data_IF_413603114446
#
_entry.id   IF_413603114446
#
_cell.length_a   1.000
_cell.length_b   1.000
_cell.length_c   1.000
_cell.angle_alpha   90.00
_cell.angle_beta   90.00
_cell.angle_gamma   90.00
#
_symmetry.space_group_name_H-M   'P 1'
#
loop_
_entity.id
_entity.type
_entity.pdbx_description
1 polymer ?
#
# COMPACT_ATOMS: atom_id res chain seq x y z
N UNK A 1 16.28 42.52 1.39
CA UNK A 1 16.61 40.82 1.37
C UNK A 1 14.59 40.33 1.70
N UNK A 2 13.98 39.94 0.84
CA UNK A 2 12.69 39.20 0.49
C UNK A 2 12.62 38.69 1.77
N UNK A 3 12.08 38.68 2.88
CA UNK A 3 11.58 37.75 4.08
C UNK A 3 10.54 35.75 3.12
N UNK A 4 11.35 35.43 3.44
CA UNK A 4 10.04 34.52 2.17
C UNK A 4 9.11 34.40 3.61
N UNK A 5 8.22 34.21 2.93
CA UNK A 5 7.03 33.56 3.75
C UNK A 5 7.18 32.54 4.23
N UNK A 6 6.50 32.18 5.81
CA UNK A 6 6.55 30.70 6.42
C UNK A 6 5.59 30.06 5.03
N UNK A 7 5.98 28.78 4.51
CA UNK A 7 5.08 27.68 4.36
C UNK A 7 3.86 27.54 5.08
N UNK A 8 3.02 27.55 4.70
CA UNK A 8 1.43 26.81 5.76
C UNK A 8 2.13 25.65 5.65
N UNK A 9 1.45 25.38 6.56
CA UNK A 9 1.87 23.95 7.42
C UNK A 9 1.40 22.84 6.53
N UNK A 10 0.77 22.99 5.94
CA UNK A 10 -0.02 21.50 4.90
C UNK A 10 0.94 21.69 3.49
N UNK A 11 1.02 22.92 3.24
CA UNK A 11 2.12 22.87 1.73
C UNK A 11 3.45 22.45 2.38
N UNK A 12 4.09 22.68 3.72
CA UNK A 12 5.29 22.64 4.16
C UNK A 12 5.30 21.01 4.34
N UNK A 13 4.38 20.15 4.90
CA UNK A 13 3.95 18.63 5.10
C UNK A 13 4.02 17.75 3.67
N UNK A 14 3.28 18.57 2.53
CA UNK A 14 3.11 17.58 2.06
C UNK A 14 4.87 17.72 1.22
N UNK A 15 5.16 18.93 0.85
CA UNK A 15 6.59 18.94 -0.10
C UNK A 15 7.48 17.88 0.79
N UNK A 16 7.96 17.55 2.79
CA UNK A 16 8.55 17.06 2.95
C UNK A 16 8.52 15.71 3.03
N UNK A 17 6.84 15.22 2.78
CA UNK A 17 6.65 13.80 2.51
C UNK A 17 7.09 13.71 0.99
N UNK A 18 6.75 14.39 0.08
CA UNK A 18 7.37 14.06 -1.73
C UNK A 18 8.76 14.33 -1.92
N UNK A 19 9.61 15.31 -0.82
CA UNK A 19 10.98 15.24 -0.88
C UNK A 19 11.43 13.49 -0.35
N UNK A 20 10.83 13.31 0.64
CA UNK A 20 10.97 12.11 1.63
C UNK A 20 10.91 10.83 0.76
N UNK A 21 9.51 11.19 -0.35
CA UNK A 21 9.26 10.07 -0.96
C UNK A 21 10.13 9.88 -2.58
N UNK A 22 10.85 10.53 -2.64
CA UNK A 22 11.68 10.92 -3.84
C UNK A 22 13.12 10.43 -3.06
N UNK A 23 13.33 10.61 -2.38
CA UNK A 23 14.84 9.65 -1.21
C UNK A 23 14.33 8.57 -1.80
N UNK A 24 13.67 8.16 -0.97
CA UNK A 24 13.10 6.15 -1.24
C UNK A 24 13.46 5.92 -2.23
N UNK A 25 12.54 6.43 -3.21
CA UNK A 25 11.90 5.91 -4.51
C UNK A 25 13.87 5.45 -4.95
N UNK A 26 14.76 6.33 -5.22
CA UNK A 26 15.85 6.20 -5.68
C UNK A 26 16.69 5.26 -4.58
N UNK A 27 16.68 5.41 -3.45
CA UNK A 27 17.72 4.40 -2.56
C UNK A 27 17.14 3.92 -1.65
N UNK A 28 16.14 3.32 -1.52
CA UNK A 28 15.36 2.72 -0.80
C UNK A 28 15.42 3.53 1.38
N UNK A 29 14.56 3.08 1.62
CA UNK A 29 14.07 3.61 2.76
C UNK A 29 15.72 3.83 3.98
N UNK A 30 16.47 3.12 4.01
CA UNK A 30 17.48 2.63 4.82
C UNK A 30 18.41 4.53 4.64
N UNK A 31 18.36 4.93 3.18
CA UNK A 31 18.76 6.22 2.78
C UNK A 31 18.14 6.96 2.97
N UNK A 32 17.42 7.19 3.65
CA UNK A 32 16.31 8.64 4.43
C UNK A 32 17.14 8.97 5.60
N UNK A 33 17.47 10.20 5.18
CA UNK A 33 17.96 11.04 6.72
C UNK A 33 17.67 12.24 6.93
N UNK A 34 17.58 12.76 8.07
CA UNK A 34 16.71 14.22 8.15
C UNK A 34 17.96 15.25 8.05
N UNK A 35 18.71 15.25 8.03
CA UNK A 35 19.91 16.40 7.06
C UNK A 35 19.68 16.67 5.76
N UNK A 36 19.39 15.26 4.98
CA UNK A 36 19.06 15.31 3.62
C UNK A 36 17.62 15.54 2.96
N UNK A 37 16.70 15.00 4.05
CA UNK A 37 15.32 15.71 3.77
C UNK A 37 15.26 17.24 4.10
N UNK A 38 16.14 17.55 5.06
CA UNK A 38 15.73 19.56 5.45
C UNK A 38 16.47 19.73 4.36
N UNK A 39 17.59 19.64 3.96
CA UNK A 39 18.09 20.37 2.98
C UNK A 39 17.34 20.54 1.78
N UNK A 40 16.64 19.24 1.28
CA UNK A 40 15.64 18.67 0.08
C UNK A 40 14.75 19.81 0.30
N UNK A 41 13.62 19.50 0.93
CA UNK A 41 12.54 20.82 1.70
C UNK A 41 12.77 22.32 1.87
N UNK A 42 14.57 22.87 2.12
CA UNK A 42 15.13 24.08 2.30
C UNK A 42 14.46 24.52 3.51
N UNK A 43 14.92 23.56 4.56
CA UNK A 43 14.59 24.09 6.23
C UNK A 43 15.52 23.62 7.13
N UNK A 44 15.50 23.81 8.23
CA UNK A 44 16.51 23.25 9.12
C UNK A 44 16.29 22.10 9.82
N UNK A 45 17.04 20.75 10.09
CA UNK A 45 16.38 19.56 10.78
C UNK A 45 15.44 19.79 11.96
N UNK A 46 15.31 21.05 12.92
CA UNK A 46 14.77 21.29 13.74
C UNK A 46 13.30 21.60 13.80
N UNK A 47 13.13 21.95 12.57
CA UNK A 47 11.86 22.42 11.94
C UNK A 47 11.17 21.78 11.07
N UNK A 48 11.71 20.20 10.45
CA UNK A 48 11.61 18.91 10.79
C UNK A 48 10.96 18.21 11.80
N UNK A 49 11.72 18.11 12.99
CA UNK A 49 11.39 17.57 14.12
C UNK A 49 10.52 18.31 14.64
N UNK A 50 9.92 19.89 14.52
CA UNK A 50 9.04 20.70 15.14
C UNK A 50 7.68 20.06 14.23
N UNK A 51 7.56 19.56 13.10
CA UNK A 51 6.43 19.09 12.35
C UNK A 51 6.30 17.81 12.83
N UNK A 52 6.99 17.22 12.60
CA UNK A 52 7.19 15.27 12.48
C UNK A 52 6.98 14.75 13.77
N UNK A 53 7.77 15.58 14.72
CA UNK A 53 8.13 14.86 16.10
C UNK A 53 9.62 14.09 15.93
N UNK A 54 9.26 13.05 14.91
CA UNK A 54 10.20 12.50 14.90
C UNK A 54 10.52 11.61 12.64
N UNK A 55 11.70 11.31 12.65
CA UNK A 55 11.82 10.72 11.38
C UNK A 55 10.66 9.37 10.99
N UNK A 56 10.37 8.66 12.19
CA UNK A 56 9.49 7.15 11.84
C UNK A 56 8.23 8.05 11.62
N UNK A 57 7.54 8.88 12.51
CA UNK A 57 6.31 9.35 12.40
C UNK A 57 6.09 10.08 11.07
N UNK A 58 7.37 10.63 10.49
CA UNK A 58 7.31 10.77 8.79
C UNK A 58 6.88 9.56 8.05
N UNK A 59 7.71 9.24 8.06
CA UNK A 59 8.20 7.58 7.37
C UNK A 59 6.66 6.75 7.58
N UNK A 60 5.68 7.16 8.94
CA UNK A 60 4.16 6.41 8.84
C UNK A 60 3.08 7.32 8.00
N UNK A 61 3.81 8.51 8.16
CA UNK A 61 2.33 9.22 7.31
C UNK A 61 2.64 8.93 5.93
N UNK A 62 4.16 9.02 5.28
CA UNK A 62 4.61 8.53 3.90
C UNK A 62 3.77 7.01 3.70
N UNK A 63 3.72 6.09 4.41
CA UNK A 63 3.28 5.25 4.07
C UNK A 63 1.79 5.17 4.56
N UNK A 64 0.85 5.71 5.22
CA UNK A 64 -0.09 6.06 5.12
C UNK A 64 -0.72 6.66 4.00
N UNK A 65 -0.51 7.82 3.68
CA UNK A 65 -0.34 8.21 2.41
C UNK A 65 -0.73 7.08 0.54
N UNK A 66 0.35 6.40 1.16
CA UNK A 66 1.27 5.10 0.23
C UNK A 66 -0.04 4.11 -0.07
N UNK A 67 -0.49 3.99 1.26
CA UNK A 67 -2.23 2.78 1.44
C UNK A 67 -3.35 3.68 1.05
N UNK A 68 -3.31 4.90 1.05
CA UNK A 68 -4.60 5.39 0.69
C UNK A 68 -4.48 5.53 -1.50
N UNK A 69 -3.23 6.10 -1.77
CA UNK A 69 -3.30 5.52 -2.83
C UNK A 69 -3.55 4.70 -3.54
N UNK A 70 -2.92 3.51 -2.75
CA UNK A 70 -2.98 2.17 -3.08
C UNK A 70 -4.83 1.80 -3.85
N UNK A 71 -5.53 2.23 -2.14
CA UNK A 71 -7.12 1.86 -2.00
C UNK A 71 -7.85 2.90 -3.24
N UNK A 72 -7.32 4.06 -3.04
CA UNK A 72 -8.23 4.76 -4.36
C UNK A 72 -7.79 4.19 -5.69
N UNK A 73 -6.48 3.09 -6.09
CA UNK A 73 -5.85 2.50 -7.26
C UNK A 73 -6.82 1.08 -7.92
N UNK A 74 -7.12 0.74 -6.94
CA UNK A 74 -7.82 -0.40 -6.26
C UNK A 74 -9.42 -0.19 -6.68
N UNK A 75 -10.25 0.87 -5.99
CA UNK A 75 -11.19 1.06 -6.40
C UNK A 75 -11.61 1.29 -7.63
N UNK A 76 -10.56 2.04 -8.42
CA UNK A 76 -11.08 2.50 -9.51
C UNK A 76 -10.67 1.76 -10.34
N UNK A 77 -9.95 0.55 -10.13
CA UNK A 77 -9.77 -0.51 -10.77
C UNK A 77 -10.82 -1.75 -10.89
N UNK A 78 -11.95 -1.79 -9.74
CA UNK A 78 -12.63 -2.14 -9.30
C UNK A 78 -13.99 -1.96 -9.98
N UNK A 79 -14.01 -0.71 -10.17
CA UNK A 79 -14.86 0.12 -10.92
C UNK A 79 -15.52 -0.07 -12.21
N UNK A 80 -14.36 -0.64 -13.13
CA UNK A 80 -14.66 -0.74 -14.16
C UNK A 80 -14.85 -2.39 -14.49
N UNK A 81 -15.12 -3.00 -13.87
CA UNK A 81 -15.15 -4.60 -14.07
C UNK A 81 -16.38 -4.77 -13.35
N UNK A 82 -17.69 -6.01 -13.74
CA UNK A 82 -18.80 -6.53 -13.31
C UNK A 82 -18.88 -7.85 -12.14
N UNK A 83 -19.33 -8.36 -11.39
CA UNK A 83 -19.58 -9.33 -10.74
C UNK A 83 -18.06 -9.42 -9.63
N UNK A 84 -18.38 -10.29 -8.54
CA UNK A 84 -17.22 -10.00 -7.47
C UNK A 84 -16.12 -10.56 -8.34
N UNK A 85 -15.83 -11.46 -8.93
CA UNK A 85 -15.11 -12.57 -9.28
C UNK A 85 -13.74 -11.47 -10.15
N UNK A 86 -14.86 -10.85 -11.22
CA UNK A 86 -13.87 -9.87 -12.14
C UNK A 86 -13.56 -8.60 -11.27
N UNK A 87 -14.25 -8.04 -10.30
CA UNK A 87 -13.78 -6.84 -9.67
C UNK A 87 -12.66 -7.31 -8.96
N UNK A 88 -12.60 -8.79 -8.22
CA UNK A 88 -11.48 -9.11 -7.24
C UNK A 88 -10.23 -9.29 -8.19
N UNK A 89 -10.30 -9.81 -9.34
CA UNK A 89 -9.04 -9.98 -10.48
C UNK A 89 -8.11 -8.57 -10.54
N UNK A 90 -9.60 -7.60 -10.89
CA UNK A 90 -9.08 -6.68 -11.30
C UNK A 90 -7.94 -5.84 -10.05
N UNK A 91 -8.55 -6.14 -8.47
CA UNK A 91 -7.94 -5.65 -7.66
C UNK A 91 -6.32 -6.73 -7.30
N UNK A 92 -6.06 -7.37 -7.85
CA UNK A 92 -4.81 -8.03 -8.23
C UNK A 92 -4.30 -7.62 -9.29
N UNK A 93 -4.55 -7.22 -10.02
CA UNK A 93 -4.06 -6.82 -11.42
C UNK A 93 -3.36 -5.16 -10.78
N UNK A 94 -4.61 -4.83 -10.68
CA UNK A 94 -3.72 -3.54 -9.97
C UNK A 94 -3.00 -3.09 -8.87
N UNK A 95 -3.44 -3.86 -7.39
CA UNK A 95 -2.09 -4.10 -6.74
C UNK A 95 -0.61 -4.41 -7.24
N UNK A 96 -0.32 -5.53 -7.81
CA UNK A 96 0.83 -5.99 -8.78
C UNK A 96 1.28 -4.15 -9.51
N UNK A 97 0.68 -3.63 -10.10
CA UNK A 97 0.91 -2.46 -11.21
C UNK A 97 1.25 -1.45 -9.87
N UNK A 98 0.77 -1.25 -8.77
CA UNK A 98 0.55 -0.53 -8.33
C UNK A 98 2.36 -0.58 -7.39
N UNK A 99 2.48 -1.51 -7.42
CA UNK A 99 3.85 -1.91 -6.45
C UNK A 99 5.03 -1.68 -7.30
N UNK A 100 4.12 -2.17 -8.81
CA UNK A 100 5.81 -2.26 -9.16
C UNK A 100 6.20 -1.31 -9.99
N UNK A 101 5.41 0.48 -9.44
CA UNK A 101 5.79 1.62 -10.25
C UNK A 101 6.88 2.21 -9.31
N UNK A 102 7.08 2.01 -7.98
CA UNK A 102 7.72 2.23 -6.92
C UNK A 102 8.17 1.64 -6.12
N UNK A 103 9.02 0.28 -6.64
CA UNK A 103 9.22 -0.61 -6.02
C UNK A 103 9.92 -0.63 -4.65
N UNK A 104 10.53 0.25 -4.50
CA UNK A 104 11.17 0.73 -3.16
C UNK A 104 10.55 1.45 -1.99
N UNK A 105 9.67 2.39 -2.37
CA UNK A 105 8.70 3.47 -1.97
C UNK A 105 7.78 2.70 -1.35
N UNK A 106 7.26 1.20 -1.95
CA UNK A 106 6.43 0.17 -2.03
C UNK A 106 6.63 -0.77 -1.01
N UNK A 107 7.83 -0.91 -0.88
CA UNK A 107 8.55 -1.61 0.23
C UNK A 107 8.72 -1.30 1.44
N UNK A 108 8.93 0.13 1.79
CA UNK A 108 9.06 0.92 2.92
C UNK A 108 8.08 0.87 3.77
N UNK A 109 6.70 0.65 2.81
CA UNK A 109 5.63 0.45 4.50
C UNK A 109 5.69 -1.12 4.41
N UNK A 110 6.11 -2.02 4.40
CA UNK A 110 6.54 -3.36 5.05
C UNK A 110 7.82 -3.39 5.86
N UNK A 111 9.14 -2.79 4.81
CA UNK A 111 10.26 -2.56 6.00
C UNK A 111 10.18 -1.91 7.33
N UNK A 112 9.50 -0.89 6.79
CA UNK A 112 9.24 0.19 8.62
C UNK A 112 8.88 -0.25 9.01
N UNK A 113 9.80 -0.39 10.78
CA UNK A 113 9.20 -0.90 11.79
C UNK A 113 9.65 0.14 13.06
N UNK A 114 8.74 0.69 13.15
CA UNK A 114 8.83 2.07 13.90
C UNK A 114 9.15 1.42 15.55
N UNK A 115 9.87 2.54 15.55
CA UNK A 115 11.00 2.38 17.16
C UNK A 115 9.97 2.33 18.42
N UNK A 116 10.12 1.61 19.16
CA UNK A 116 9.04 1.66 20.46
C UNK A 116 8.52 0.49 20.06
N UNK A 117 7.30 0.36 21.03
CA UNK A 117 6.15 -1.19 21.10
C UNK A 117 5.76 -1.51 19.82
N UNK A 118 6.27 -0.83 19.04
CA UNK A 118 5.63 -1.88 17.67
C UNK A 118 4.16 -1.45 17.35
N UNK A 119 3.70 -0.57 18.37
CA UNK A 119 2.14 0.06 17.97
C UNK A 119 1.79 0.85 17.16
N UNK A 120 1.44 0.47 15.91
CA UNK A 120 0.61 1.95 14.80
C UNK A 120 -0.61 2.46 15.22
N UNK A 121 -0.30 4.00 14.89
CA UNK A 121 -1.06 4.60 15.48
C UNK A 121 -2.91 4.53 14.69
N UNK A 122 -3.82 4.91 15.25
CA UNK A 122 -4.97 4.14 14.49
C UNK A 122 -5.29 4.69 13.72
N UNK A 123 -4.84 5.84 12.76
CA UNK A 123 -5.15 6.82 11.64
C UNK A 123 -4.21 5.74 10.31
N UNK A 124 -3.42 5.25 10.99
CA UNK A 124 -2.20 3.96 10.21
C UNK A 124 -3.23 2.82 9.78
N UNK A 125 -3.82 2.64 10.82
CA UNK A 125 -4.89 1.16 11.12
C UNK A 125 -6.21 1.71 9.71
N UNK A 126 -6.70 2.66 10.16
CA UNK A 126 -7.47 2.90 9.22
C UNK A 126 -7.29 3.21 7.54
N UNK A 127 -5.98 3.43 7.38
CA UNK A 127 -5.97 3.19 5.59
C UNK A 127 -6.25 1.72 5.24
N UNK A 128 -5.13 0.75 6.08
CA UNK A 128 -5.39 -1.06 6.00
C UNK A 128 -7.01 -1.43 5.59
N UNK A 129 -7.80 -0.65 6.97
CA UNK A 129 -9.12 -1.31 6.82
C UNK A 129 -10.00 -0.33 5.97
N UNK A 130 -9.50 0.53 5.02
CA UNK A 130 -10.29 0.88 3.94
C UNK A 130 -9.99 -0.12 2.55
N UNK A 131 -8.75 -0.50 2.80
CA UNK A 131 -8.16 -1.71 1.59
C UNK A 131 -9.15 -2.93 1.73
N UNK A 132 -8.93 -3.43 2.82
CA UNK A 132 -10.19 -4.43 3.52
C UNK A 132 -11.46 -4.75 3.40
N UNK A 133 -12.03 -3.36 3.68
CA UNK A 133 -13.19 -3.07 3.65
C UNK A 133 -13.66 -3.40 1.71
N UNK A 134 -13.25 -2.20 1.01
CA UNK A 134 -13.37 -2.65 -0.10
C UNK A 134 -13.22 -3.93 -0.73
N UNK A 135 -12.25 -5.02 -0.21
CA UNK A 135 -12.37 -6.00 -0.74
C UNK A 135 -13.72 -7.21 -0.79
N UNK A 136 -13.70 -6.75 1.10
CA UNK A 136 -14.95 -7.30 1.60
C UNK A 136 -16.32 -7.05 1.54
N UNK A 137 -16.74 -5.74 0.84
CA UNK A 137 -17.68 -5.32 -0.16
C UNK A 137 -17.49 -6.09 -1.16
N UNK A 138 -16.71 -6.23 -2.15
CA UNK A 138 -16.68 -6.91 -3.11
C UNK A 138 -17.25 -8.05 -2.99
N UNK A 139 -16.50 -9.18 -2.21
CA UNK A 139 -17.12 -10.06 -1.96
C UNK A 139 -17.88 -10.66 -1.59
N UNK A 140 -18.68 -9.59 -0.20
CA UNK A 140 -20.51 -9.93 0.37
C UNK A 140 -21.24 -10.56 -0.49
N UNK A 141 -21.28 -10.28 -1.16
CA UNK A 141 -22.75 -11.13 -2.44
C UNK A 141 -22.60 -12.43 -2.47
N UNK A 142 -21.09 -13.35 -2.69
CA UNK A 142 -20.83 -14.14 -2.87
C UNK A 142 -20.95 -15.61 -1.53
N UNK A 143 -21.38 -14.32 -0.39
CA UNK A 143 -21.37 -15.11 0.99
C UNK A 143 -23.33 -14.84 1.26
N UNK A 144 -24.16 -16.19 1.27
CA UNK A 144 -25.26 -15.92 1.84
C UNK A 144 -25.15 -15.48 3.03
N UNK A 145 -26.60 -15.00 3.43
CA UNK A 145 -26.77 -14.51 5.13
C UNK A 145 -25.79 -13.37 5.67
N UNK A 146 -24.82 -12.38 4.71
CA UNK A 146 -24.48 -11.44 5.10
C UNK A 146 -22.80 -11.81 6.16
N UNK A 147 -22.30 -13.26 5.93
CA UNK A 147 -21.53 -13.28 6.67
C UNK A 147 -20.05 -13.13 6.14
N UNK A 148 -20.35 -11.58 6.81
CA UNK A 148 -18.75 -10.93 6.79
C UNK A 148 -17.59 -10.96 7.30
N UNK A 149 -17.65 -12.19 8.11
CA UNK A 149 -16.27 -12.88 8.64
C UNK A 149 -15.91 -13.90 7.98
N UNK A 150 -16.38 -14.26 6.92
CA UNK A 150 -16.03 -15.54 5.63
C UNK A 150 -15.63 -14.78 4.70
N UNK A 151 -16.02 -13.59 4.01
CA UNK A 151 -16.02 -12.67 3.41
C UNK A 151 -14.97 -11.80 3.69
N UNK A 152 -13.96 -11.44 5.22
CA UNK A 152 -12.73 -10.88 5.57
C UNK A 152 -11.95 -12.00 5.21
N UNK A 153 -12.15 -13.48 5.52
CA UNK A 153 -11.39 -14.20 5.77
C UNK A 153 -10.72 -14.41 4.05
N UNK A 154 -11.69 -14.99 3.16
CA UNK A 154 -11.84 -14.68 2.27
C UNK A 154 -10.43 -13.91 1.12
N UNK A 155 -11.05 -12.39 1.55
CA UNK A 155 -10.20 -11.03 1.19
C UNK A 155 -8.83 -11.51 2.15
N UNK A 156 -8.45 -11.52 2.74
CA UNK A 156 -6.84 -11.52 4.01
C UNK A 156 -6.70 -13.33 3.03
N UNK A 157 -7.03 -14.20 2.74
CA UNK A 157 -6.06 -15.29 2.08
C UNK A 157 -5.22 -14.52 0.43
N UNK A 158 -6.60 -14.36 -0.48
CA UNK A 158 -6.57 -13.51 -1.63
C UNK A 158 -5.36 -12.47 -1.12
N UNK A 159 -5.46 -11.67 -0.50
CA UNK A 159 -4.17 -10.77 -0.26
C UNK A 159 -2.92 -11.03 -0.10
N UNK A 160 -2.96 -12.13 0.87
CA UNK A 160 -1.82 -12.86 1.54
C UNK A 160 -0.95 -12.97 0.25
N UNK A 161 -1.52 -13.91 -0.72
CA UNK A 161 -1.24 -14.47 -1.70
C UNK A 161 -0.83 -13.74 -2.65
N UNK A 162 -1.64 -13.50 -3.03
CA UNK A 162 -1.37 -11.82 -3.98
C UNK A 162 -0.03 -11.12 -3.60
N UNK A 163 0.24 -10.40 -2.57
CA UNK A 163 1.43 -10.27 -1.60
C UNK A 163 2.95 -10.94 -2.29
N UNK A 164 2.58 -12.09 -1.68
CA UNK A 164 3.60 -13.32 -2.02
C UNK A 164 4.30 -13.03 -3.36
N UNK A 165 3.39 -13.15 -4.18
CA UNK A 165 3.43 -13.58 -5.46
C UNK A 165 4.31 -11.74 -5.91
N UNK A 166 3.53 -10.76 -5.44
CA UNK A 166 4.56 -9.13 -5.60
C UNK A 166 5.88 -9.66 -4.88
N UNK A 167 5.91 -9.81 -3.83
CA UNK A 167 7.20 -9.70 -3.22
C UNK A 167 8.41 -10.84 -3.76
N UNK A 168 8.05 -11.69 -4.37
CA UNK A 168 8.96 -12.74 -5.03
C UNK A 168 9.36 -11.87 -6.27
N UNK A 169 8.50 -11.49 -7.12
CA UNK A 169 8.42 -10.97 -7.88
C UNK A 169 9.86 -9.54 -8.03
N UNK A 170 9.39 -9.04 -7.14
CA UNK A 170 10.10 -7.27 -6.81
C UNK A 170 11.35 -8.24 -6.01
N UNK A 171 11.49 -8.82 -5.65
CA UNK A 171 12.50 -9.56 -5.05
C UNK A 171 14.10 -10.60 -6.03
N UNK A 172 13.12 -10.55 -7.21
CA UNK A 172 13.66 -11.38 -8.49
C UNK A 172 13.64 -12.85 -8.05
N UNK A 173 13.27 -13.47 -7.59
CA UNK A 173 12.84 -14.56 -6.69
C UNK A 173 12.25 -15.37 -7.40
N UNK A 174 10.72 -14.55 -7.82
CA UNK A 174 9.74 -15.54 -8.73
C UNK A 174 10.58 -16.17 -10.38
N UNK A 175 11.68 -15.56 -10.86
CA UNK A 175 12.28 -15.84 -12.00
C UNK A 175 13.14 -17.33 -12.14
N UNK A 176 13.37 -17.60 -10.77
CA UNK A 176 13.89 -18.65 -10.51
C UNK A 176 12.97 -20.20 -10.46
N UNK A 177 11.41 -20.03 -10.50
CA UNK A 177 10.46 -20.60 -10.44
C UNK A 177 9.55 -21.18 -11.50
N UNK A 178 9.31 -19.46 -12.27
CA UNK A 178 8.48 -19.35 -13.42
C UNK A 178 8.79 -17.88 -14.36
N UNK A 179 8.58 -17.79 -15.24
CA UNK A 179 8.75 -16.78 -15.96
C UNK A 179 7.47 -16.08 -16.59
N UNK A 180 6.05 -16.57 -15.80
CA UNK A 180 4.73 -15.96 -15.94
C UNK A 180 4.73 -14.48 -15.55
N UNK A 181 3.60 -13.63 -16.02
CA UNK A 181 3.43 -12.51 -15.63
C UNK A 181 3.07 -12.49 -13.87
N UNK A 182 3.82 -12.10 -13.09
CA UNK A 182 3.21 -11.85 -11.71
C UNK A 182 1.28 -11.13 -12.00
N UNK A 183 1.41 -10.30 -12.71
CA UNK A 183 -0.30 -10.18 -13.03
C UNK A 183 -0.93 -11.21 -13.11
N UNK A 184 -1.07 -12.03 -14.61
CA UNK A 184 -1.56 -13.07 -14.74
C UNK A 184 -1.50 -14.63 -13.64
N UNK A 185 -0.60 -14.88 -13.24
CA UNK A 185 -0.36 -15.69 -11.56
C UNK A 185 -1.39 -15.06 -10.86
N UNK A 186 -1.84 -13.61 -10.34
CA UNK A 186 -2.31 -13.06 -9.30
C UNK A 186 -3.66 -13.31 -9.72
N UNK A 187 -4.34 -12.74 -10.95
CA UNK A 187 -5.56 -13.20 -11.39
C UNK A 187 -5.86 -14.62 -11.55
N UNK A 188 -5.41 -15.57 -12.05
CA UNK A 188 -5.34 -17.00 -11.94
C UNK A 188 -5.65 -17.49 -10.60
N UNK A 189 -4.98 -17.25 -9.78
CA UNK A 189 -5.07 -17.65 -7.98
C UNK A 189 -6.10 -17.12 -7.89
N UNK A 190 -6.73 -16.10 -8.16
CA UNK A 190 -7.93 -15.01 -7.59
C UNK A 190 -9.21 -15.76 -8.10
N UNK A 191 -9.41 -16.62 -9.57
CA UNK A 191 -10.44 -16.88 -10.11
C UNK A 191 -10.52 -18.16 -10.01
N UNK A 192 -9.23 -18.74 -9.46
CA UNK A 192 -9.35 -20.54 -9.50
C UNK A 192 -10.02 -20.70 -7.51
N UNK A 193 -9.90 -19.78 -7.17
CA UNK A 193 -9.46 -19.54 -5.80
C UNK A 193 -11.20 -19.39 -5.08
N UNK A 194 -12.01 -18.53 -5.98
CA UNK A 194 -13.22 -18.24 -5.86
C UNK A 194 -14.22 -18.85 -6.68
N UNK A 195 -14.24 -19.83 -7.42
CA UNK A 195 -14.73 -20.55 -8.20
C UNK A 195 -14.86 -22.08 -7.44
N UNK A 196 -13.82 -22.36 -6.65
CA UNK A 196 -13.34 -23.20 -5.79
C UNK A 196 -14.19 -22.90 -4.78
N UNK A 197 -14.89 -21.56 -4.40
CA UNK A 197 -15.96 -21.58 -3.29
C UNK A 197 -17.34 -22.03 -3.42
N UNK A 198 -17.38 -21.53 -4.84
CA UNK A 198 -19.04 -21.72 -5.21
C UNK A 198 -19.14 -23.27 -5.44
N UNK A 199 -17.71 -23.88 -6.02
CA UNK A 199 -18.42 -25.44 -5.87
C UNK A 199 -18.44 -26.34 -4.62
N UNK A 200 -18.24 -25.12 -3.52
CA UNK A 200 -18.04 -26.01 -2.09
C UNK A 200 -19.51 -25.85 -1.41
N UNK A 201 -19.93 -24.70 -1.77
CA UNK A 201 -21.19 -23.95 -1.41
C UNK A 201 -22.42 -24.80 -2.49
N UNK A 202 -22.46 -25.21 -3.08
CA UNK A 202 -23.42 -26.57 -3.94
C UNK A 202 -23.61 -27.87 -3.53
#
# INVERSE_FOLDING_TARGET
MAGRKPLDRDTFSTKALDTAQTIIAARGLGALNARELATGVGCSVGTLYNMFGSLDHLVQVLNARTLDRLCDALDAAAALEEGPTDRMAALARAYIDFANRQPLVWRAVFDHQPSGQGIRPDWYSASIERIATLAISILLPMFPDGRRRAARRVATIIWSSVHGICALAQGGNLRHVTHEDPRALAEELVRGYLASLDRNAS
#
